data_IF_391764341400
#
_entry.id   IF_391764341400
#
_cell.length_a   1.000
_cell.length_b   1.000
_cell.length_c   1.000
_cell.angle_alpha   90.00
_cell.angle_beta   90.00
_cell.angle_gamma   90.00
#
_symmetry.space_group_name_H-M   'P 1'
#
loop_
_entity.id
_entity.type
_entity.pdbx_description
1 polymer ?
#
# COMPACT_ATOMS: atom_id res chain seq x y z
N UNK A 1 -19.39 22.39 -10.09
CA UNK A 1 -18.92 21.52 -9.05
C UNK A 1 -17.46 21.35 -10.14
N UNK A 2 -16.34 21.12 -9.20
CA UNK A 2 -15.49 20.89 -9.83
C UNK A 2 -15.28 19.20 -10.32
N UNK A 3 -14.39 18.73 -11.20
CA UNK A 3 -14.10 17.46 -11.69
C UNK A 3 -13.03 17.16 -10.18
N UNK A 4 -13.11 15.68 -9.74
CA UNK A 4 -12.61 15.49 -8.51
C UNK A 4 -12.40 13.50 -8.30
N UNK A 5 -11.69 13.48 -8.49
CA UNK A 5 -11.42 11.84 -7.96
C UNK A 5 -11.21 11.24 -6.40
N UNK A 6 -12.28 10.24 -6.16
CA UNK A 6 -12.48 9.74 -4.55
C UNK A 6 -11.85 8.94 -4.62
N UNK A 7 -10.33 8.49 -3.86
CA UNK A 7 -9.89 7.28 -3.52
C UNK A 7 -9.83 6.22 -2.84
N UNK A 8 -10.37 5.11 -2.80
CA UNK A 8 -10.49 4.08 -1.54
C UNK A 8 -9.28 3.34 -2.01
N UNK A 9 -8.64 2.36 -0.51
CA UNK A 9 -7.87 1.91 -0.33
C UNK A 9 -6.70 1.98 -0.60
N UNK A 10 -5.75 1.43 -1.38
CA UNK A 10 -4.49 1.47 -1.50
C UNK A 10 -3.14 2.54 -1.77
N UNK A 11 -2.17 2.99 -1.67
CA UNK A 11 -1.42 3.11 -1.89
C UNK A 11 -0.88 3.46 -3.41
N UNK A 12 -1.23 1.98 -4.42
CA UNK A 12 -1.37 2.12 -5.61
C UNK A 12 -2.59 2.48 -6.22
N UNK A 13 -3.52 2.44 -5.72
CA UNK A 13 -4.85 3.49 -5.95
C UNK A 13 -4.91 5.12 -6.12
N UNK A 14 -4.06 5.63 -4.89
CA UNK A 14 -3.51 6.74 -5.05
C UNK A 14 -2.82 7.37 -6.01
N UNK A 15 -1.74 6.30 -6.37
CA UNK A 15 -0.81 6.52 -7.58
C UNK A 15 -2.08 6.70 -8.59
N UNK A 16 -3.11 5.44 -9.30
CA UNK A 16 -3.78 5.75 -10.23
C UNK A 16 -4.67 7.02 -10.36
N UNK A 17 -5.07 7.45 -9.59
CA UNK A 17 -6.26 8.57 -8.68
C UNK A 17 -5.09 9.60 -9.69
N UNK A 18 -4.06 9.92 -9.43
CA UNK A 18 -3.15 10.91 -9.76
C UNK A 18 -3.60 11.15 -11.77
N UNK A 19 -2.77 9.66 -11.90
CA UNK A 19 -3.24 9.95 -13.15
C UNK A 19 -4.75 10.13 -13.88
N UNK A 20 -5.71 9.80 -13.20
CA UNK A 20 -7.14 10.14 -13.96
C UNK A 20 -7.46 11.28 -13.78
N UNK A 21 -7.01 12.18 -12.33
CA UNK A 21 -6.95 13.62 -12.33
C UNK A 21 -5.99 14.67 -13.28
N UNK A 22 -5.11 13.42 -14.47
CA UNK A 22 -4.38 14.70 -14.83
C UNK A 22 -5.00 14.35 -16.74
N UNK A 23 -5.63 13.46 -16.34
CA UNK A 23 -6.77 12.73 -18.00
C UNK A 23 -7.90 13.72 -17.36
N UNK A 24 -8.40 13.99 -16.40
CA UNK A 24 -9.81 14.38 -17.04
C UNK A 24 -9.89 16.02 -17.63
N UNK A 25 -10.91 15.84 -18.57
CA UNK A 25 -10.63 17.36 -18.95
C UNK A 25 -11.07 18.94 -18.30
N UNK A 26 -10.30 19.86 -18.78
CA UNK A 26 -10.99 21.01 -18.14
C UNK A 26 -12.25 21.48 -18.39
N UNK A 27 -13.01 21.74 -17.35
CA UNK A 27 -14.52 22.28 -17.11
C UNK A 27 -15.01 22.53 -18.07
N UNK A 28 -15.96 21.98 -19.24
CA UNK A 28 -16.80 22.53 -19.99
C UNK A 28 -18.13 22.56 -19.80
N UNK A 29 -18.92 20.78 -19.57
CA UNK A 29 -20.17 20.64 -19.94
C UNK A 29 -20.42 19.36 -18.42
N UNK A 30 -20.31 18.63 -18.31
CA UNK A 30 -20.43 18.70 -16.84
C UNK A 30 -19.65 17.79 -15.47
N UNK A 31 -19.82 18.41 -14.66
CA UNK A 31 -18.40 17.91 -13.65
C UNK A 31 -18.43 16.01 -13.69
N UNK A 32 -17.33 15.72 -13.43
CA UNK A 32 -17.40 14.34 -13.35
C UNK A 32 -16.72 14.00 -11.85
N UNK A 33 -17.47 12.99 -10.95
CA UNK A 33 -17.24 12.48 -9.67
C UNK A 33 -16.58 10.97 -9.99
N UNK A 34 -14.93 10.63 -9.99
CA UNK A 34 -14.44 9.47 -10.34
C UNK A 34 -14.00 9.01 -8.78
N UNK A 35 -14.58 7.28 -8.51
CA UNK A 35 -14.40 6.84 -7.03
C UNK A 35 -13.39 5.77 -7.67
N UNK A 36 -12.27 5.71 -7.24
CA UNK A 36 -11.61 4.83 -7.62
C UNK A 36 -11.23 3.69 -6.32
N UNK A 37 -12.26 2.08 -6.55
CA UNK A 37 -12.72 1.42 -5.59
C UNK A 37 -11.97 0.52 -5.28
N UNK A 38 -11.87 -0.10 -3.77
CA UNK A 38 -11.06 -0.94 -3.27
C UNK A 38 -12.07 -2.02 -2.92
N UNK A 39 -11.32 -3.26 -3.16
CA UNK A 39 -12.27 -4.59 -3.21
C UNK A 39 -11.47 -5.44 -1.91
N UNK A 40 -10.37 -4.97 -1.18
CA UNK A 40 -9.73 -5.84 -0.49
C UNK A 40 -10.39 -6.33 0.57
N UNK A 41 -11.80 -5.54 1.43
CA UNK A 41 -12.46 -5.85 2.44
C UNK A 41 -13.73 -5.21 2.02
N UNK A 42 -15.07 -6.44 2.80
CA UNK A 42 -16.29 -5.86 2.46
C UNK A 42 -16.45 -4.50 2.63
N UNK A 43 -16.27 -3.88 3.57
CA UNK A 43 -16.33 -2.50 4.16
C UNK A 43 -16.04 -1.63 3.49
N UNK A 44 -14.79 -1.48 2.65
CA UNK A 44 -14.09 -0.96 2.01
C UNK A 44 -15.36 -0.20 0.42
N UNK A 45 -16.00 -1.99 0.36
CA UNK A 45 -16.80 -1.86 -0.94
C UNK A 45 -18.32 -1.04 -0.72
N UNK A 46 -18.48 -1.57 0.93
CA UNK A 46 -20.05 -0.76 1.14
C UNK A 46 -19.33 1.00 1.43
N UNK A 47 -18.25 1.26 1.91
CA UNK A 47 -17.75 2.70 2.02
C UNK A 47 -18.02 3.29 0.68
N UNK A 48 -17.63 2.92 -0.47
CA UNK A 48 -17.68 2.92 -1.62
C UNK A 48 -19.08 3.70 -2.25
N UNK A 49 -20.02 2.38 -1.85
CA UNK A 49 -21.32 2.88 -2.14
C UNK A 49 -21.90 3.65 -1.70
N UNK A 50 -21.92 3.70 -0.36
CA UNK A 50 -22.25 4.98 0.56
C UNK A 50 -21.73 6.19 -0.11
N UNK A 51 -20.76 6.43 -0.53
CA UNK A 51 -19.88 7.91 -0.91
C UNK A 51 -20.55 7.91 -2.40
N UNK A 52 -20.77 6.99 -3.22
CA UNK A 52 -21.89 7.25 -4.57
C UNK A 52 -23.19 7.86 -4.57
N UNK A 53 -23.88 7.25 -3.16
CA UNK A 53 -25.30 7.40 -2.92
C UNK A 53 -25.32 9.26 -2.41
N UNK A 54 -24.50 9.26 -1.45
CA UNK A 54 -24.23 10.29 -0.78
C UNK A 54 -24.22 11.51 -1.80
N UNK A 55 -23.15 11.44 -3.13
CA UNK A 55 -22.56 11.98 -3.75
C UNK A 55 -24.09 12.28 -4.81
N UNK A 56 -24.82 11.40 -5.42
CA UNK A 56 -25.95 11.58 -6.14
C UNK A 56 -27.04 12.56 -5.79
N UNK A 57 -26.93 12.30 -4.35
CA UNK A 57 -28.14 13.17 -3.30
C UNK A 57 -27.47 14.85 -3.47
N UNK A 58 -26.77 14.80 -3.34
CA UNK A 58 -25.99 16.43 -3.06
C UNK A 58 -25.68 17.08 -4.27
N UNK A 59 -25.65 16.18 -5.31
CA UNK A 59 -24.99 16.79 -6.69
C UNK A 59 -25.80 15.92 -7.70
N UNK A 60 -27.12 15.56 -8.39
CA UNK A 60 -27.89 15.40 -8.94
C UNK A 60 -27.63 15.01 -11.11
N UNK A 61 -26.69 16.46 -11.32
CA UNK A 61 -26.32 16.89 -12.28
C UNK A 61 -24.71 15.80 -12.72
N UNK A 62 -24.45 15.70 -11.60
CA UNK A 62 -22.57 15.25 -11.58
C UNK A 62 -22.59 13.39 -12.46
N UNK A 63 -21.62 13.73 -13.21
CA UNK A 63 -21.42 12.21 -13.59
C UNK A 63 -20.64 11.33 -12.62
N UNK A 64 -20.92 10.50 -12.57
CA UNK A 64 -20.21 9.56 -11.40
C UNK A 64 -19.57 8.52 -12.35
N UNK A 65 -18.46 7.96 -11.72
CA UNK A 65 -17.63 6.83 -12.68
C UNK A 65 -16.83 6.47 -11.44
N UNK A 66 -17.54 4.94 -11.91
CA UNK A 66 -16.73 4.17 -10.81
C UNK A 66 -15.82 3.22 -11.81
N UNK A 67 -14.48 2.95 -11.09
CA UNK A 67 -13.08 2.57 -10.98
C UNK A 67 -12.85 1.99 -10.17
N UNK A 68 -11.57 0.75 -10.43
CA UNK A 68 -10.61 0.51 -9.12
C UNK A 68 -10.96 -1.26 -9.12
N UNK A 69 -10.75 -1.65 -7.99
CA UNK A 69 -10.78 -3.42 -7.60
C UNK A 69 -11.86 -3.77 -7.54
N UNK A 70 -12.87 -3.44 -7.00
CA UNK A 70 -14.04 -3.77 -6.88
C UNK A 70 -15.15 -3.25 -8.05
N UNK A 71 -14.84 -2.63 -8.98
CA UNK A 71 -15.61 -2.40 -10.31
C UNK A 71 -15.10 -3.19 -11.04
N UNK A 72 -13.68 -3.22 -11.03
CA UNK A 72 -13.14 -4.47 -11.97
C UNK A 72 -13.71 -5.58 -11.96
N UNK A 73 -14.11 -6.06 -10.17
CA UNK A 73 -14.47 -7.63 -10.22
C UNK A 73 -15.42 -7.77 -10.16
N UNK A 74 -16.73 -6.83 -10.13
CA UNK A 74 -18.14 -6.58 -10.31
C UNK A 74 -18.51 -5.81 -10.40
N UNK A 75 -18.32 -5.56 -11.55
CA UNK A 75 -18.87 -4.16 -12.71
C UNK A 75 -20.58 -4.51 -12.57
N UNK A 76 -21.01 -5.33 -12.82
CA UNK A 76 -22.95 -5.77 -12.76
C UNK A 76 -23.50 -4.84 -11.45
N UNK A 77 -22.53 -4.96 -10.13
CA UNK A 77 -23.47 -4.44 -8.79
C UNK A 77 -22.87 -3.01 -8.85
N UNK A 78 -22.06 -2.73 -9.56
CA UNK A 78 -22.02 -0.74 -9.81
C UNK A 78 -22.96 -0.34 -10.73
N UNK A 79 -23.18 -1.13 -12.14
CA UNK A 79 -23.27 -0.93 -13.41
C UNK A 79 -25.27 -0.65 -12.65
N UNK A 80 -25.51 -1.92 -11.82
CA UNK A 80 -27.34 -1.60 -11.81
C UNK A 80 -27.25 -0.56 -10.87
N UNK A 81 -26.32 0.05 -10.09
CA UNK A 81 -26.89 1.29 -9.33
C UNK A 81 -27.08 2.61 -10.05
N UNK A 82 -28.58 3.00 -9.74
CA UNK A 82 -28.87 3.97 -10.21
C UNK A 82 -28.40 5.61 -10.61
N UNK A 83 -27.89 5.21 -9.16
CA UNK A 83 -26.47 6.52 -9.20
C UNK A 83 -25.13 6.98 -10.08
N UNK A 84 -25.27 5.68 -10.80
CA UNK A 84 -23.79 5.21 -11.31
C UNK A 84 -23.46 5.59 -12.85
N UNK A 85 -23.23 6.37 -13.35
CA UNK A 85 -23.27 6.77 -15.22
C UNK A 85 -22.45 5.76 -15.84
N UNK A 86 -21.27 5.65 -15.28
CA UNK A 86 -20.22 4.56 -15.89
C UNK A 86 -19.75 4.01 -14.99
N UNK A 87 -19.35 2.55 -15.63
CA UNK A 87 -18.54 1.47 -14.70
C UNK A 87 -16.92 1.40 -15.65
N UNK A 88 -15.76 1.79 -15.19
CA UNK A 88 -14.19 1.61 -16.09
C UNK A 88 -13.50 0.34 -14.94
N UNK A 89 -13.07 -0.05 -16.36
CA UNK A 89 -11.74 -1.08 -15.42
C UNK A 89 -10.85 -0.68 -15.03
N UNK A 90 -10.17 -1.25 -14.74
CA UNK A 90 -8.56 -1.34 -13.98
C UNK A 90 -7.42 -0.83 -15.06
N UNK A 91 -7.44 -1.54 -16.13
CA UNK A 91 -6.79 -0.99 -17.33
C UNK A 91 -7.21 -0.05 -18.18
N UNK A 92 -8.86 -0.16 -18.45
CA UNK A 92 -9.54 1.17 -18.98
C UNK A 92 -8.96 2.48 -18.23
N UNK A 93 -9.12 2.78 -16.95
CA UNK A 93 -8.65 3.92 -16.38
C UNK A 93 -7.35 4.70 -16.27
N UNK A 94 -6.44 3.89 -17.28
CA UNK A 94 -5.73 3.93 -17.27
C UNK A 94 -4.73 5.10 -18.55
N UNK A 95 -6.23 5.02 -19.67
CA UNK A 95 -5.99 5.31 -21.08
C UNK A 95 -6.69 6.75 -21.14
N UNK A 96 -6.04 7.42 -21.66
CA UNK A 96 -6.66 8.83 -21.48
C UNK A 96 -7.28 8.94 -22.19
N UNK A 97 -7.76 8.77 -23.60
CA UNK A 97 -9.28 8.74 -24.24
C UNK A 97 -10.72 8.67 -23.64
N UNK A 98 -10.16 7.87 -22.87
CA UNK A 98 -11.29 7.12 -22.20
C UNK A 98 -11.81 8.17 -21.08
N UNK A 99 -11.09 9.24 -20.42
CA UNK A 99 -11.34 10.37 -19.35
C UNK A 99 -11.48 11.85 -21.03
N UNK A 100 -11.28 12.07 -22.37
CA UNK A 100 -11.48 12.76 -22.94
C UNK A 100 -12.74 13.01 -23.74
N UNK A 101 -13.28 11.75 -24.02
CA UNK A 101 -15.08 11.24 -24.10
C UNK A 101 -15.45 10.12 -23.77
N UNK A 102 -16.03 10.34 -22.34
CA UNK A 102 -16.96 8.87 -21.62
C UNK A 102 -17.43 8.40 -23.22
N UNK A 103 -17.43 7.54 -23.13
CA UNK A 103 -17.97 6.36 -24.31
C UNK A 103 -19.43 6.22 -23.94
N UNK A 104 -20.73 5.70 -24.82
CA UNK A 104 -21.74 5.71 -24.70
C UNK A 104 -22.42 4.92 -23.65
N UNK A 105 -21.44 3.24 -23.63
CA UNK A 105 -21.49 1.98 -23.06
C UNK A 105 -21.37 2.74 -22.00
N UNK A 106 -21.92 1.78 -21.06
CA UNK A 106 -22.18 2.43 -19.38
C UNK A 106 -21.41 1.56 -18.79
N UNK A 107 -21.02 -0.20 -19.45
CA UNK A 107 -19.55 -0.76 -18.89
C UNK A 107 -18.82 -1.08 -19.56
N UNK A 108 -16.95 -0.32 -19.12
CA UNK A 108 -16.27 -0.73 -19.78
C UNK A 108 -14.95 -1.60 -18.91
N UNK A 109 -15.39 -2.73 -18.99
CA UNK A 109 -14.56 -3.32 -18.74
C UNK A 109 -13.96 -4.85 -19.21
N UNK A 110 -12.82 -4.80 -19.47
CA UNK A 110 -12.70 -5.64 -20.45
C UNK A 110 -11.94 -6.89 -18.83
N UNK A 111 -11.36 -8.44 -19.25
CA UNK A 111 -10.75 -9.29 -18.67
C UNK A 111 -9.37 -8.76 -18.37
N UNK A 112 -9.29 -8.42 -16.95
CA UNK A 112 -8.26 -7.66 -16.43
C UNK A 112 -6.48 -9.09 -16.57
N UNK A 113 -7.25 -10.46 -16.74
CA UNK A 113 -6.57 -11.69 -16.49
C UNK A 113 -5.62 -11.51 -18.40
N UNK A 114 -6.20 -10.54 -18.82
CA UNK A 114 -5.51 -10.71 -21.01
C UNK A 114 -4.60 -9.86 -20.68
N UNK A 115 -4.41 -9.30 -19.96
CA UNK A 115 -3.60 -7.77 -19.63
C UNK A 115 -2.14 -8.45 -19.20
N UNK A 116 -1.21 -8.20 -20.24
CA UNK A 116 0.12 -8.90 -20.63
C UNK A 116 1.31 -7.66 -20.19
N UNK A 117 0.85 -5.89 -20.03
CA UNK A 117 2.31 -5.26 -19.84
C UNK A 117 1.29 -4.17 -18.79
N UNK A 118 2.51 -3.76 -18.36
CA UNK A 118 1.55 -2.59 -17.39
C UNK A 118 2.39 -1.18 -18.51
N UNK A 119 1.45 -0.25 -19.28
CA UNK A 119 2.03 1.51 -19.62
C UNK A 119 2.12 1.65 -19.06
N UNK A 120 3.41 2.22 -18.87
CA UNK A 120 4.25 3.84 -18.37
C UNK A 120 3.26 4.19 -17.99
N UNK A 121 3.03 4.86 -17.19
CA UNK A 121 2.46 6.36 -16.61
C UNK A 121 3.25 7.17 -15.59
N UNK A 122 3.32 8.36 -16.13
CA UNK A 122 3.90 9.59 -15.28
C UNK A 122 3.39 10.08 -14.53
N UNK A 123 3.41 10.87 -13.28
CA UNK A 123 2.71 10.80 -12.54
C UNK A 123 3.55 12.70 -11.71
N UNK A 124 3.04 13.41 -12.31
CA UNK A 124 3.84 14.89 -12.09
C UNK A 124 3.63 14.87 -10.12
N UNK A 125 2.92 14.52 -9.20
CA UNK A 125 3.07 14.20 -8.08
C UNK A 125 1.88 14.66 -7.29
N UNK A 126 2.15 14.75 -5.98
CA UNK A 126 0.80 13.97 -4.83
C UNK A 126 0.42 15.56 -3.98
N UNK A 127 -0.67 16.33 -4.65
CA UNK A 127 -1.16 17.78 -3.40
C UNK A 127 -0.28 17.02 -2.15
N UNK A 128 -0.29 18.48 -1.64
CA UNK A 128 0.29 18.00 0.06
C UNK A 128 0.54 17.10 0.81
N UNK A 129 1.41 16.84 -0.05
CA UNK A 129 2.94 15.51 -0.20
C UNK A 129 4.16 15.66 -0.29
N UNK A 130 5.05 15.44 0.55
CA UNK A 130 6.27 15.24 -0.36
C UNK A 130 7.31 13.94 -0.42
N UNK A 131 6.57 13.12 0.08
CA UNK A 131 6.37 11.57 -0.32
C UNK A 131 5.75 11.11 -1.57
N UNK A 132 6.58 10.64 -2.58
CA UNK A 132 5.98 10.08 -3.74
C UNK A 132 5.95 8.55 -3.82
N UNK A 133 4.49 8.07 -4.21
CA UNK A 133 4.62 7.00 -4.75
C UNK A 133 5.28 6.53 -6.33
N UNK A 134 5.95 5.68 -6.59
CA UNK A 134 6.49 5.28 -7.46
C UNK A 134 5.84 3.79 -7.87
N UNK A 135 5.19 3.53 -9.06
CA UNK A 135 4.84 2.15 -9.44
C UNK A 135 6.11 1.66 -10.14
N UNK A 136 5.94 0.54 -9.54
CA UNK A 136 6.98 -0.38 -10.08
C UNK A 136 6.29 -1.78 -10.49
N UNK A 137 5.20 -2.21 -10.18
CA UNK A 137 5.14 -3.62 -10.68
C UNK A 137 3.16 -3.64 -10.58
N UNK A 138 2.69 -4.03 -10.94
CA UNK A 138 0.55 -4.61 -10.90
C UNK A 138 0.46 -6.24 -10.87
N UNK A 139 -0.76 -6.72 -11.00
CA UNK A 139 -0.95 -7.77 -10.75
C UNK A 139 -0.17 -8.60 -9.50
N UNK A 140 -0.48 -9.74 -9.60
CA UNK A 140 -0.19 -10.94 -8.74
C UNK A 140 -0.44 -12.30 -9.06
N UNK A 141 0.49 -13.06 -9.68
CA UNK A 141 0.25 -14.85 -9.59
C UNK A 141 0.32 -15.22 -8.67
N UNK A 142 0.39 -15.11 -7.13
CA UNK A 142 -0.33 -15.50 -6.38
C UNK A 142 -1.65 -15.90 -6.40
N UNK A 143 -1.82 -17.13 -5.78
CA UNK A 143 -3.41 -17.52 -5.80
C UNK A 143 -3.51 -17.73 -3.62
N UNK A 144 -3.34 -16.78 -2.89
CA UNK A 144 -3.30 -16.81 -1.77
C UNK A 144 -5.12 -17.34 -1.74
N UNK A 145 -5.31 -18.05 -1.10
CA UNK A 145 -6.82 -18.51 -0.69
C UNK A 145 -7.65 -17.41 -0.66
N UNK A 146 -7.80 -16.68 0.13
CA UNK A 146 -8.28 -15.70 0.56
C UNK A 146 -8.61 -14.30 0.05
N UNK A 147 -7.74 -14.39 -0.89
CA UNK A 147 -7.02 -12.85 -1.50
C UNK A 147 -8.09 -12.47 -2.81
N UNK A 148 -8.37 -11.69 -2.98
CA UNK A 148 -9.46 -10.99 -4.33
C UNK A 148 -8.46 -10.47 -5.57
N UNK A 149 -7.49 -9.66 -5.02
CA UNK A 149 -6.72 -8.83 -5.74
C UNK A 149 -6.33 -9.11 -7.49
N UNK A 150 -5.92 -10.55 -7.37
CA UNK A 150 -5.62 -11.32 -8.71
C UNK A 150 -6.44 -10.66 -10.08
N UNK A 151 -8.06 -11.28 -9.36
CA UNK A 151 -9.10 -10.65 -10.30
C UNK A 151 -9.45 -9.45 -10.23
N UNK A 152 -9.07 -8.56 -9.54
CA UNK A 152 -8.71 -7.45 -10.01
C UNK A 152 -7.50 -6.38 -10.72
N UNK A 153 -6.95 -6.99 -10.48
CA UNK A 153 -5.79 -6.69 -11.15
C UNK A 153 -4.42 -7.42 -12.00
N UNK A 154 -5.55 -8.62 -11.94
CA UNK A 154 -4.52 -9.26 -12.98
C UNK A 154 -3.34 -10.34 -12.83
N UNK A 155 -2.52 -10.71 -13.37
CA UNK A 155 -1.40 -11.39 -13.00
C UNK A 155 -0.20 -10.48 -13.15
N UNK A 156 0.99 -11.02 -12.65
CA UNK A 156 2.04 -9.82 -12.25
C UNK A 156 2.44 -9.36 -13.37
N UNK A 157 2.64 -7.72 -13.54
CA UNK A 157 3.67 -7.40 -14.30
C UNK A 157 4.19 -6.25 -14.33
N UNK A 158 5.46 -6.78 -14.23
CA UNK A 158 6.46 -5.19 -13.56
C UNK A 158 6.94 -4.20 -15.13
N UNK A 159 7.21 -2.96 -13.87
CA UNK A 159 7.54 -1.34 -14.96
C UNK A 159 8.79 -1.48 -15.40
N UNK A 160 9.36 -1.55 -16.94
CA UNK A 160 10.68 -1.39 -17.13
C UNK A 160 11.44 -0.35 -16.43
N UNK A 161 12.69 -1.02 -15.85
CA UNK A 161 13.58 0.22 -14.81
C UNK A 161 13.80 1.33 -15.52
N UNK A 162 14.23 1.60 -16.75
CA UNK A 162 13.92 3.13 -17.34
C UNK A 162 13.12 3.50 -17.13
N UNK A 163 11.48 3.44 -17.10
CA UNK A 163 10.36 3.77 -16.82
C UNK A 163 10.24 4.32 -15.43
N UNK A 164 10.54 3.54 -14.47
CA UNK A 164 11.06 3.95 -13.14
C UNK A 164 11.65 5.12 -12.53
N UNK A 165 13.11 4.95 -13.47
CA UNK A 165 13.86 6.13 -13.84
C UNK A 165 13.45 7.14 -13.91
N UNK A 166 12.88 7.48 -15.41
CA UNK A 166 12.02 8.49 -15.56
C UNK A 166 11.32 9.13 -14.64
N UNK A 167 10.14 8.28 -14.24
CA UNK A 167 9.02 8.42 -13.18
C UNK A 167 10.01 9.24 -11.83
N UNK A 168 10.89 8.76 -11.20
CA UNK A 168 11.39 9.12 -10.18
C UNK A 168 12.09 10.30 -10.41
N UNK A 169 12.71 10.65 -11.39
CA UNK A 169 13.57 11.97 -11.96
C UNK A 169 12.43 12.59 -11.97
N UNK A 170 11.27 12.88 -12.81
CA UNK A 170 10.23 13.55 -12.95
C UNK A 170 9.47 13.93 -11.56
N UNK A 171 9.64 13.16 -10.48
CA UNK A 171 8.91 13.64 -9.24
C UNK A 171 10.27 14.36 -8.35
N UNK A 172 11.51 14.06 -7.88
CA UNK A 172 12.58 14.91 -7.74
C UNK A 172 12.66 16.11 -8.52
N UNK A 173 12.45 16.23 -9.89
CA UNK A 173 12.41 17.61 -10.60
C UNK A 173 11.14 18.48 -9.95
N UNK A 174 9.86 17.78 -9.59
CA UNK A 174 8.67 18.54 -8.87
C UNK A 174 9.06 18.57 -7.54
N UNK A 175 10.05 18.15 -6.67
CA UNK A 175 10.89 19.09 -5.06
C UNK A 175 10.34 17.57 -4.01
N UNK A 176 10.11 16.42 -4.57
CA UNK A 176 9.97 15.23 -3.82
C UNK A 176 11.27 14.51 -3.53
N UNK A 177 11.71 14.31 -1.63
CA UNK A 177 12.79 14.06 -1.47
C UNK A 177 12.46 12.28 -0.80
N UNK A 178 11.13 12.15 -0.21
CA UNK A 178 11.00 10.82 -0.45
C UNK A 178 10.25 9.73 -1.28
N UNK A 179 10.90 8.40 -1.74
CA UNK A 179 10.12 7.98 -2.53
C UNK A 179 9.70 6.62 -2.20
N UNK A 180 8.18 6.17 -2.51
CA UNK A 180 7.94 5.08 -1.80
C UNK A 180 7.49 3.76 -2.99
N UNK A 181 8.66 2.89 -3.48
CA UNK A 181 8.10 2.13 -4.40
C UNK A 181 7.15 0.78 -4.12
N UNK A 182 6.23 1.41 -4.86
CA UNK A 182 4.63 0.72 -5.03
C UNK A 182 3.91 -0.59 -5.72
N UNK A 183 3.82 -1.39 -5.25
CA UNK A 183 3.34 -2.21 -6.06
C UNK A 183 1.95 -3.40 -5.51
N UNK A 184 1.31 -4.32 -6.08
CA UNK A 184 0.81 -5.22 -5.50
C UNK A 184 1.55 -6.40 -4.61
N UNK A 185 2.48 -6.67 -5.67
CA UNK A 185 3.81 -7.76 -5.22
C UNK A 185 4.93 -7.40 -5.54
N UNK A 186 5.53 -6.43 -4.94
CA UNK A 186 6.73 -6.19 -5.86
C UNK A 186 8.05 -6.88 -5.30
N UNK A 187 8.15 -7.79 -4.80
CA UNK A 187 8.92 -8.80 -4.90
C UNK A 187 9.45 -10.19 -5.40
N UNK A 188 7.67 -10.25 -6.63
CA UNK A 188 7.67 -10.83 -7.71
C UNK A 188 8.33 -9.28 -8.54
N UNK A 189 8.89 -8.48 -8.75
CA UNK A 189 9.56 -7.61 -9.62
C UNK A 189 10.56 -8.51 -10.73
N UNK A 190 10.47 -7.97 -11.71
CA UNK A 190 11.21 -8.54 -13.09
C UNK A 190 11.37 -9.76 -13.44
N UNK A 191 10.20 -10.62 -13.28
CA UNK A 191 9.86 -12.29 -13.76
C UNK A 191 9.72 -12.76 -15.04
N UNK A 192 8.95 -11.19 -15.55
CA UNK A 192 8.41 -10.98 -16.53
C UNK A 192 9.21 -10.08 -17.57
N UNK A 193 10.35 -9.33 -17.10
CA UNK A 193 11.47 -8.79 -17.82
C UNK A 193 12.29 -9.49 -18.70
N UNK A 194 12.70 -8.52 -19.54
CA UNK A 194 14.10 -9.67 -20.11
C UNK A 194 15.26 -9.26 -19.38
N UNK A 195 16.26 -10.36 -19.22
CA UNK A 195 17.21 -10.88 -18.11
C UNK A 195 16.26 -10.87 -16.60
N UNK A 196 15.52 -10.53 -16.11
CA UNK A 196 14.65 -11.43 -15.45
C UNK A 196 15.19 -10.66 -13.65
N UNK A 197 15.42 -9.36 -13.75
CA UNK A 197 16.04 -8.25 -12.67
C UNK A 197 15.35 -8.63 -11.75
N UNK A 198 15.87 -8.84 -10.50
CA UNK A 198 15.32 -9.31 -9.08
C UNK A 198 15.15 -7.50 -8.54
N UNK A 199 14.16 -7.86 -7.57
CA UNK A 199 13.77 -6.14 -6.59
C UNK A 199 15.09 -5.76 -6.26
N UNK A 200 15.99 -6.16 -5.93
CA UNK A 200 17.17 -5.61 -5.17
C UNK A 200 18.42 -5.08 -6.14
N UNK A 201 17.96 -5.80 -7.34
CA UNK A 201 19.37 -5.11 -8.84
C UNK A 201 18.77 -4.06 -9.67
N UNK A 202 16.83 -3.87 -9.32
CA UNK A 202 16.51 -2.68 -9.79
C UNK A 202 16.38 -1.90 -8.98
N UNK A 203 16.72 -1.81 -7.32
CA UNK A 203 16.64 -0.90 -6.73
C UNK A 203 18.19 -0.42 -6.66
N UNK A 204 19.27 -0.82 -6.82
CA UNK A 204 20.78 -0.79 -7.24
C UNK A 204 20.56 -0.64 -8.72
N UNK A 205 20.21 -0.58 -9.56
CA UNK A 205 19.91 0.19 -10.96
C UNK A 205 19.51 1.39 -10.53
N UNK A 206 18.14 1.55 -10.09
CA UNK A 206 17.65 2.71 -9.81
C UNK A 206 18.15 4.13 -8.97
N UNK A 207 18.93 3.56 -7.72
CA UNK A 207 19.52 4.83 -6.77
C UNK A 207 20.85 4.82 -8.00
N UNK A 208 21.53 3.95 -8.83
CA UNK A 208 22.80 4.25 -9.21
C UNK A 208 22.41 5.51 -10.83
N UNK A 209 21.38 5.42 -10.87
CA UNK A 209 20.93 6.22 -12.20
C UNK A 209 20.00 7.51 -12.09
N UNK A 210 19.78 7.42 -10.47
CA UNK A 210 19.25 8.92 -10.02
C UNK A 210 19.69 9.38 -8.75
N UNK A 211 20.63 10.30 -9.08
CA UNK A 211 20.91 11.51 -8.41
C UNK A 211 20.39 11.99 -7.66
N UNK A 212 20.19 12.41 -6.40
CA UNK A 212 19.52 12.86 -5.25
C UNK A 212 18.08 12.54 -4.59
N UNK A 213 17.97 10.75 -4.96
CA UNK A 213 17.15 10.37 -4.26
C UNK A 213 17.79 10.38 -2.40
N UNK A 214 17.17 10.72 -1.82
CA UNK A 214 17.49 11.25 -0.15
C UNK A 214 16.94 9.79 0.80
N UNK A 215 15.79 9.37 0.53
CA UNK A 215 15.26 8.77 1.08
C UNK A 215 14.25 7.88 0.05
N UNK A 216 14.14 6.11 0.34
CA UNK A 216 13.49 5.24 -0.62
C UNK A 216 13.18 4.11 0.51
N UNK A 217 11.73 4.42 0.20
CA UNK A 217 11.05 3.22 1.28
C UNK A 217 10.45 2.20 0.25
N UNK A 218 10.38 0.81 0.91
CA UNK A 218 8.78 -0.21 -0.40
C UNK A 218 8.05 -0.09 0.35
N UNK A 219 7.10 -0.48 -0.31
CA UNK A 219 5.77 -1.11 0.31
C UNK A 219 6.10 -2.83 0.88
N UNK A 220 4.86 -3.32 0.99
CA UNK A 220 4.81 -4.59 1.55
C UNK A 220 5.49 -5.54 1.25
N UNK A 221 6.89 -6.34 1.52
CA UNK A 221 7.43 -7.78 1.39
C UNK A 221 7.13 -8.63 1.19
N UNK A 222 7.10 -9.49 0.42
CA UNK A 222 7.21 -11.36 0.83
C UNK A 222 8.26 -11.87 1.64
N UNK A 223 7.77 -12.26 2.67
CA UNK A 223 8.90 -12.61 3.69
C UNK A 223 9.82 -13.93 2.77
N UNK A 224 9.03 -14.69 1.92
CA UNK A 224 10.01 -16.02 1.23
C UNK A 224 10.40 -15.33 -0.15
N UNK A 225 10.72 -14.13 -0.72
CA UNK A 225 10.88 -13.43 -1.87
C UNK A 225 11.93 -12.28 -2.32
N UNK A 226 12.62 -11.87 -0.26
CA UNK A 226 13.67 -11.35 -0.04
C UNK A 226 14.82 -11.87 -0.55
N UNK A 227 15.48 -10.86 -1.73
CA UNK A 227 16.05 -11.70 -2.31
C UNK A 227 18.02 -10.95 -1.48
N UNK A 228 18.84 -11.47 -2.06
CA UNK A 228 20.54 -11.35 -1.61
C UNK A 228 20.82 -9.83 -1.63
N UNK A 229 20.21 -9.17 -3.00
CA UNK A 229 20.83 -8.13 -3.56
C UNK A 229 19.87 -6.78 -2.55
N UNK A 230 18.52 -7.06 -1.90
CA UNK A 230 17.67 -6.55 -1.14
C UNK A 230 18.40 -6.29 0.37
N UNK A 231 18.47 -7.61 0.81
CA UNK A 231 19.47 -7.86 1.76
C UNK A 231 21.03 -6.82 1.92
N UNK A 232 21.58 -6.78 0.83
CA UNK A 232 22.84 -5.98 1.05
C UNK A 232 22.61 -4.55 0.61
N UNK A 233 21.41 -4.30 -0.06
CA UNK A 233 21.32 -3.36 0.05
C UNK A 233 20.28 -2.50 1.67
N UNK A 234 19.54 -3.31 2.06
CA UNK A 234 19.25 -3.43 3.72
C UNK A 234 20.30 -2.92 4.48
N UNK A 235 22.45 -3.59 4.52
CA UNK A 235 23.03 -3.50 5.16
C UNK A 235 23.58 -2.17 5.08
N UNK A 236 23.70 -1.41 3.48
CA UNK A 236 24.76 -0.67 3.09
C UNK A 236 24.30 0.66 2.69
N UNK A 237 23.22 0.58 2.16
CA UNK A 237 22.57 1.85 1.72
C UNK A 237 21.68 2.29 2.56
N UNK A 238 22.04 3.72 3.21
CA UNK A 238 21.60 4.44 3.99
C UNK A 238 20.36 5.56 3.13
N UNK A 239 20.18 5.72 2.25
CA UNK A 239 19.00 6.13 1.10
C UNK A 239 17.98 5.25 1.14
N UNK A 240 18.11 4.08 1.56
CA UNK A 240 16.72 3.21 1.51
C UNK A 240 17.08 3.00 3.38
N UNK A 241 16.07 3.31 3.57
CA UNK A 241 15.11 4.11 4.94
C UNK A 241 14.74 2.46 5.96
N UNK A 242 15.38 2.42 7.08
CA UNK A 242 15.08 1.73 8.34
C UNK A 242 13.75 0.89 8.59
N UNK A 243 13.01 0.86 7.41
CA UNK A 243 11.52 0.51 7.94
C UNK A 243 10.91 -0.29 6.52
N UNK A 244 10.45 -1.80 6.96
CA UNK A 244 10.41 -2.76 6.13
C UNK A 244 8.72 -3.35 6.44
N UNK A 245 8.03 -3.75 5.88
CA UNK A 245 7.00 -3.90 5.83
C UNK A 245 6.79 -4.84 5.56
N UNK A 246 6.55 -6.19 6.35
CA UNK A 246 6.20 -7.84 6.07
C UNK A 246 4.32 -8.64 5.43
N UNK A 247 4.36 -8.79 4.53
CA UNK A 247 3.42 -9.81 4.00
C UNK A 247 3.07 -11.28 4.80
N UNK A 248 2.99 -11.25 5.98
CA UNK A 248 3.18 -11.92 7.14
C UNK A 248 1.84 -12.91 6.78
N UNK A 249 1.01 -12.46 7.07
CA UNK A 249 -0.70 -12.84 7.15
C UNK A 249 -1.06 -13.70 8.57
N UNK A 250 -0.62 -14.28 9.19
CA UNK A 250 -0.50 -15.28 10.06
C UNK A 250 0.86 -15.65 10.86
N UNK A 251 0.81 -16.32 11.88
CA UNK A 251 1.57 -16.47 12.58
C UNK A 251 1.33 -18.26 13.03
N UNK A 252 0.87 -19.28 12.58
CA UNK A 252 0.82 -19.94 12.32
C UNK A 252 0.26 -20.86 11.37
N UNK A 253 1.66 -22.08 10.79
CA UNK A 253 2.23 -22.58 10.07
C UNK A 253 0.75 -23.24 9.16
N UNK A 254 0.01 -23.94 9.45
CA UNK A 254 -0.95 -24.40 9.50
C UNK A 254 -2.31 -23.57 9.03
N UNK A 255 -2.61 -22.60 9.27
CA UNK A 255 -2.80 -21.30 8.61
C UNK A 255 -2.14 -21.01 7.65
N UNK A 256 -1.34 -20.39 7.42
CA UNK A 256 -0.16 -20.13 6.59
C UNK A 256 -0.31 -21.16 5.47
N UNK A 257 -0.74 -22.15 5.33
CA UNK A 257 -0.67 -23.59 4.67
C UNK A 257 -2.05 -23.49 3.92
N UNK A 258 -3.11 -23.17 4.37
CA UNK A 258 -4.28 -22.84 4.41
C UNK A 258 -4.41 -21.66 3.33
N UNK A 259 -3.72 -20.74 4.19
CA UNK A 259 -3.90 -19.71 2.98
C UNK A 259 -3.23 -19.62 1.76
N UNK A 260 -2.11 -20.72 1.59
CA UNK A 260 -1.20 -21.06 0.53
C UNK A 260 -0.11 -19.65 0.46
N UNK A 261 0.82 -19.74 1.75
CA UNK A 261 1.34 -19.01 1.74
C UNK A 261 2.83 -19.90 1.57
N UNK A 262 4.19 -19.10 1.10
CA UNK A 262 5.51 -19.18 1.33
C UNK A 262 6.05 -19.55 1.94
N UNK A 263 6.32 -18.88 3.10
CA UNK A 263 7.24 -18.80 4.01
C UNK A 263 5.84 -19.61 5.40
N UNK A 264 6.89 -20.03 6.42
CA UNK A 264 6.52 -20.64 7.60
C UNK A 264 6.98 -19.42 8.67
N UNK A 265 6.21 -19.58 9.99
CA UNK A 265 6.25 -18.79 10.89
C UNK A 265 7.85 -18.66 11.07
N UNK A 266 8.57 -20.13 11.42
CA UNK A 266 10.43 -19.70 11.26
C UNK A 266 10.98 -18.69 10.62
N UNK A 267 10.56 -18.85 9.06
CA UNK A 267 10.88 -17.97 8.12
C UNK A 267 10.99 -16.44 8.22
N UNK A 268 9.99 -16.46 9.02
CA UNK A 268 9.49 -14.65 9.29
C UNK A 268 10.60 -14.50 10.67
N UNK A 269 10.55 -15.18 11.64
CA UNK A 269 11.61 -14.69 12.85
C UNK A 269 12.93 -14.79 12.01
N UNK A 270 13.35 -15.62 11.73
CA UNK A 270 14.68 -15.79 11.26
C UNK A 270 15.28 -14.55 10.28
N UNK A 271 14.18 -14.13 9.03
CA UNK A 271 14.05 -13.16 8.34
C UNK A 271 14.10 -11.53 9.32
N UNK A 272 13.58 -11.79 10.51
CA UNK A 272 13.21 -10.39 11.43
C UNK A 272 15.07 -10.54 12.11
N UNK A 273 15.13 -11.52 12.60
CA UNK A 273 16.69 -11.60 13.19
C UNK A 273 17.78 -11.50 12.37
N UNK A 274 18.05 -11.62 11.44
CA UNK A 274 18.93 -11.24 10.08
C UNK A 274 18.76 -9.91 9.88
N UNK A 275 17.51 -9.33 9.31
CA UNK A 275 17.26 -8.15 8.98
C UNK A 275 17.52 -7.04 10.30
N UNK A 276 17.44 -7.13 11.96
CA UNK A 276 18.14 -7.06 12.98
C UNK A 276 19.70 -6.70 12.85
N UNK A 277 20.32 -7.67 12.63
CA UNK A 277 21.79 -8.26 12.78
C UNK A 277 22.37 -7.09 11.57
N UNK A 278 22.11 -6.88 10.44
CA UNK A 278 22.36 -6.57 9.56
C UNK A 278 22.45 -5.15 9.44
N UNK A 279 20.99 -4.55 10.07
CA UNK A 279 20.75 -3.25 10.39
C UNK A 279 20.07 -3.11 11.96
N UNK A 280 20.92 -2.35 12.85
CA UNK A 280 20.19 -2.48 14.42
C UNK A 280 19.74 -1.75 14.52
N UNK A 281 19.24 -0.54 13.57
CA UNK A 281 18.37 0.38 13.61
C UNK A 281 16.57 0.53 12.63
N UNK A 282 16.53 -1.41 12.34
CA UNK A 282 15.52 -1.26 11.57
C UNK A 282 14.01 -1.90 12.38
N UNK A 283 13.24 -0.94 11.95
CA UNK A 283 11.60 -1.59 12.14
C UNK A 283 10.51 -2.44 11.02
N UNK A 284 10.11 -3.21 11.77
CA UNK A 284 9.74 -4.00 11.18
C UNK A 284 8.10 -4.19 11.35
N UNK A 285 7.45 -3.78 10.08
CA UNK A 285 5.98 -3.88 10.22
C UNK A 285 5.35 -5.25 9.89
N UNK A 286 4.07 -5.26 9.85
CA UNK A 286 3.34 -6.41 9.56
C UNK A 286 1.89 -6.71 8.99
N UNK A 287 1.41 -6.93 7.70
CA UNK A 287 -0.21 -7.12 7.63
C UNK A 287 -0.55 -8.64 7.89
N UNK A 288 -1.60 -8.69 9.24
CA UNK A 288 -2.20 -9.62 9.87
C UNK A 288 -3.59 -9.59 9.60
N UNK A 289 -3.89 -11.07 9.44
CA UNK A 289 -5.69 -11.61 9.12
C UNK A 289 -5.73 -12.03 10.63
N UNK A 290 -7.00 -11.39 11.07
CA UNK A 290 -7.39 -12.28 12.60
C UNK A 290 -8.66 -12.95 12.49
N UNK A 291 -8.96 -14.44 12.80
CA UNK A 291 -9.45 -14.78 12.50
C UNK A 291 -9.77 -15.22 11.19
N UNK A 292 -9.17 -15.99 10.73
CA UNK A 292 -9.08 -17.06 9.42
C UNK A 292 -10.03 -17.81 9.54
N UNK A 293 -10.50 -18.64 7.96
CA UNK A 293 -11.53 -19.64 8.50
C UNK A 293 -10.87 -21.06 9.06
N UNK A 294 -11.15 -21.66 10.18
CA UNK A 294 -10.96 -22.70 10.76
C UNK A 294 -9.56 -22.43 11.72
N UNK A 295 -9.40 -20.87 11.92
CA UNK A 295 -8.52 -20.60 13.13
C UNK A 295 -8.60 -20.89 14.70
N UNK A 296 -7.58 -21.97 14.76
CA UNK A 296 -8.51 -22.32 16.24
C UNK A 296 -7.49 -20.96 17.29
N UNK A 297 -7.92 -21.04 19.01
CA UNK A 297 -7.28 -20.53 20.18
C UNK A 297 -6.20 -20.13 20.06
N UNK A 298 -5.14 -21.17 19.78
CA UNK A 298 -3.64 -21.91 20.08
C UNK A 298 -3.30 -21.71 18.51
N UNK A 299 -3.90 -21.56 17.70
CA UNK A 299 -3.20 -20.62 16.21
C UNK A 299 -3.39 -19.39 16.10
N UNK A 300 -4.14 -18.85 17.04
CA UNK A 300 -4.57 -17.30 17.24
C UNK A 300 -3.15 -16.93 17.87
N UNK A 301 -2.83 -18.05 19.28
CA UNK A 301 -1.99 -17.16 20.01
C UNK A 301 -0.46 -17.37 19.54
N UNK A 302 -0.12 -18.42 18.47
CA UNK A 302 1.15 -18.38 17.84
C UNK A 302 1.24 -17.22 16.59
N UNK A 303 0.18 -16.11 16.51
CA UNK A 303 0.21 -14.96 15.68
C UNK A 303 -0.08 -14.11 16.69
N UNK A 304 -0.23 -14.15 17.68
CA UNK A 304 -0.24 -12.94 18.95
C UNK A 304 1.58 -13.20 19.35
N UNK A 305 1.49 -14.87 19.53
CA UNK A 305 3.34 -14.67 19.86
C UNK A 305 4.32 -13.94 18.69
N UNK A 306 4.32 -14.62 17.84
CA UNK A 306 4.82 -14.12 17.04
C UNK A 306 4.94 -12.26 16.75
N UNK A 307 4.11 -11.52 16.82
CA UNK A 307 4.08 -10.06 16.78
C UNK A 307 5.37 -9.81 18.21
N UNK A 308 5.65 -10.87 18.93
CA UNK A 308 6.28 -9.67 20.12
C UNK A 308 7.60 -10.94 19.43
N UNK A 309 8.22 -12.00 18.87
CA UNK A 309 8.96 -12.75 18.70
C UNK A 309 9.83 -12.29 17.61
N UNK A 310 9.27 -11.70 16.20
CA UNK A 310 9.70 -11.39 15.42
C UNK A 310 9.92 -9.40 15.25
N UNK A 311 9.32 -8.82 16.68
CA UNK A 311 9.66 -7.36 17.17
C UNK A 311 8.73 -6.64 15.97
N UNK A 312 7.71 -7.08 15.63
CA UNK A 312 6.86 -6.20 14.51
C UNK A 312 5.84 -5.15 15.02
N UNK A 313 6.35 -4.12 14.48
CA UNK A 313 5.86 -2.56 15.43
C UNK A 313 4.99 -2.00 14.31
N UNK A 314 4.97 -2.25 12.89
CA UNK A 314 3.97 -1.45 12.42
C UNK A 314 3.32 -2.39 11.99
N UNK A 315 1.47 -2.45 12.54
CA UNK A 315 1.26 -3.83 12.05
C UNK A 315 -0.20 -3.10 11.53
N UNK A 316 -0.89 -3.58 10.62
CA UNK A 316 -1.83 -3.53 9.99
C UNK A 316 -2.87 -4.79 10.11
N UNK A 317 -3.91 -4.71 10.87
CA UNK A 317 -4.33 -5.95 11.15
C UNK A 317 -6.12 -5.61 10.48
N UNK A 318 -6.36 -6.73 9.40
CA UNK A 318 -7.62 -6.95 8.78
C UNK A 318 -8.67 -8.13 9.49
N UNK A 319 -9.86 -8.19 10.29
CA UNK A 319 -10.53 -9.07 10.27
C UNK A 319 -10.98 -9.43 9.25
N UNK A 320 -10.55 -10.57 8.82
CA UNK A 320 -10.93 -11.88 8.28
C UNK A 320 -12.27 -11.40 7.29
N UNK A 321 -12.25 -10.90 5.93
CA UNK A 321 -13.19 -10.43 5.20
C UNK A 321 -13.68 -11.83 4.12
N UNK A 322 -14.52 -12.38 4.52
CA UNK A 322 -14.81 -13.10 3.02
C UNK A 322 -14.91 -12.73 1.54
N UNK A 323 -14.63 -13.08 0.58
CA UNK A 323 -14.56 -12.54 -0.90
C UNK A 323 -15.10 -13.73 -1.51
N UNK A 324 -16.63 -13.18 -2.07
CA UNK A 324 -17.17 -14.00 -2.57
C UNK A 324 -16.16 -14.85 -4.00
N UNK A 325 -16.32 -15.62 -4.26
CA UNK A 325 -15.46 -16.59 -5.43
C UNK A 325 -13.52 -17.24 -4.76
N UNK A 326 -13.50 -16.70 -3.77
CA UNK A 326 -12.52 -17.11 -3.19
C UNK A 326 -12.47 -18.15 -2.34
N UNK A 327 -11.69 -19.43 -2.82
CA UNK A 327 -11.52 -20.90 -1.81
C UNK A 327 -11.67 -20.58 -0.43
N UNK A 328 -10.93 -19.64 0.24
CA UNK A 328 -11.20 -19.28 2.17
C UNK A 328 -13.17 -18.75 2.57
N UNK A 329 -13.72 -17.90 1.56
CA UNK A 329 -14.95 -18.13 1.40
C UNK A 329 -15.85 -19.25 1.59
N UNK A 330 -15.17 -20.40 1.54
CA UNK A 330 -16.21 -21.46 1.21
C UNK A 330 -15.74 -22.29 2.63
N UNK A 331 -14.75 -22.17 3.09
CA UNK A 331 -14.28 -23.09 4.61
C UNK A 331 -15.12 -22.43 5.76
N UNK A 332 -15.12 -23.72 7.05
CA UNK A 332 -15.71 -22.84 8.21
C UNK A 332 -15.59 -21.91 8.43
N UNK A 333 -16.40 -20.77 8.79
CA UNK A 333 -16.33 -19.47 9.27
C UNK A 333 -15.96 -19.33 10.48
N UNK A 334 -15.49 -18.52 11.11
CA UNK A 334 -15.40 -17.83 12.73
C UNK A 334 -16.37 -16.63 12.61
N UNK A 335 -17.27 -16.72 13.72
CA UNK A 335 -17.81 -15.94 14.38
C UNK A 335 -17.62 -14.23 14.06
N UNK A 336 -18.17 -13.20 13.36
CA UNK A 336 -17.65 -12.22 13.57
C UNK A 336 -17.18 -11.16 14.36
N UNK A 337 -18.17 -11.65 15.76
CA UNK A 337 -17.63 -11.27 17.17
C UNK A 337 -16.15 -11.77 17.52
N UNK A 338 -15.94 -12.60 17.28
CA UNK A 338 -14.34 -13.06 17.93
C UNK A 338 -13.17 -12.74 16.66
N UNK A 339 -13.84 -13.04 15.38
CA UNK A 339 -12.45 -12.17 14.76
C UNK A 339 -12.63 -10.43 15.10
N UNK A 340 -13.43 -9.50 15.88
CA UNK A 340 -13.18 -8.38 16.22
C UNK A 340 -12.30 -8.38 17.09
N UNK A 341 -12.48 -9.42 18.00
CA UNK A 341 -11.83 -9.36 19.50
C UNK A 341 -10.49 -9.94 19.29
N UNK A 342 -10.30 -11.23 18.11
CA UNK A 342 -9.09 -11.12 17.87
C UNK A 342 -8.05 -10.19 17.52
N UNK A 343 -8.53 -9.68 16.74
CA UNK A 343 -8.37 -8.52 15.84
C UNK A 343 -8.22 -6.79 16.90
N UNK A 344 -8.90 -6.42 18.10
CA UNK A 344 -8.14 -6.10 19.12
C UNK A 344 -6.94 -6.53 19.43
N UNK A 345 -7.00 -7.70 19.99
CA UNK A 345 -5.93 -8.21 20.61
C UNK A 345 -4.45 -8.09 19.96
N UNK A 346 -4.46 -8.42 18.88
CA UNK A 346 -3.40 -7.68 17.87
C UNK A 346 -2.89 -6.64 17.77
N UNK A 347 -3.97 -5.81 18.10
CA UNK A 347 -3.95 -4.33 18.06
C UNK A 347 -3.24 -3.74 19.61
N UNK A 348 -3.63 -4.32 20.43
CA UNK A 348 -3.32 -4.10 21.69
C UNK A 348 -1.69 -4.31 22.20
N UNK A 349 -1.57 -5.91 21.29
CA UNK A 349 0.05 -6.61 21.55
C UNK A 349 1.16 -5.14 20.93
N UNK A 350 0.58 -4.93 19.57
CA UNK A 350 1.33 -3.61 18.65
C UNK A 350 1.35 -2.99 19.29
N UNK A 351 0.65 -2.16 19.68
CA UNK A 351 0.42 -0.57 20.55
C UNK A 351 1.62 -0.96 21.93
N UNK A 352 1.65 -2.33 22.55
CA UNK A 352 2.46 -2.30 23.57
C UNK A 352 4.15 -2.04 23.35
N UNK A 353 4.22 -2.32 22.04
CA UNK A 353 5.46 -2.63 21.21
C UNK A 353 5.82 -1.54 20.50
N UNK A 354 4.99 -0.67 19.97
CA UNK A 354 5.17 0.82 19.99
C UNK A 354 5.91 1.61 21.07
N UNK A 355 4.59 1.27 21.67
CA UNK A 355 5.02 2.16 23.32
C UNK A 355 6.75 1.89 23.66
N UNK A 356 6.71 0.61 24.09
CA UNK A 356 7.88 0.24 24.41
C UNK A 356 9.37 0.85 23.18
N UNK A 357 8.92 0.54 22.22
CA UNK A 357 10.35 1.40 21.37
C UNK A 357 10.32 2.60 21.13
N UNK A 358 9.28 3.48 21.47
CA UNK A 358 9.00 4.97 21.54
C UNK A 358 9.69 5.50 22.90
N UNK A 359 9.39 4.91 23.47
CA UNK A 359 10.18 5.19 25.30
C UNK A 359 11.60 5.09 25.28
N UNK A 360 12.17 4.35 24.74
CA UNK A 360 13.58 4.14 24.32
C UNK A 360 14.11 5.33 23.13
N UNK A 361 13.11 6.05 22.30
CA UNK A 361 13.56 6.96 21.88
C UNK A 361 14.46 8.44 21.96
N UNK A 362 13.49 8.41 23.39
CA UNK A 362 13.33 9.59 24.35
C UNK A 362 14.76 10.24 24.45
N UNK A 363 15.41 11.38 24.47
CA UNK A 363 16.79 11.88 24.48
C UNK A 363 17.65 11.67 22.46
N UNK A 364 17.50 10.60 22.36
CA UNK A 364 17.93 10.62 20.77
C UNK A 364 17.16 11.20 19.51
N UNK A 365 18.05 11.64 18.45
CA UNK A 365 17.88 12.31 17.22
C UNK A 365 17.39 11.79 16.44
N UNK A 366 16.81 12.22 16.00
CA UNK A 366 15.28 11.63 14.61
C UNK A 366 15.88 12.90 13.26
N UNK A 367 15.70 11.75 12.39
CA UNK A 367 15.52 12.94 11.15
C UNK A 367 14.19 12.59 10.95
N UNK A 368 13.65 13.61 10.62
CA UNK A 368 12.27 13.94 10.18
C UNK A 368 11.81 14.21 8.60
N UNK A 369 11.14 13.94 7.92
CA UNK A 369 10.55 14.71 6.78
C UNK A 369 9.27 15.22 6.99
N UNK A 370 9.20 16.52 6.95
CA UNK A 370 8.39 17.48 7.18
C UNK A 370 7.02 17.38 6.32
N UNK A 371 6.06 17.15 6.31
CA UNK A 371 4.61 16.98 5.04
C UNK A 371 4.00 18.22 5.61
N UNK A 372 3.55 18.92 7.22
CA UNK A 372 3.17 19.94 7.07
C UNK A 372 2.93 20.23 8.40
N UNK A 373 2.85 21.43 8.37
CA UNK A 373 2.68 22.26 10.13
C UNK A 373 3.59 21.73 11.16
N UNK A 374 5.02 21.48 10.91
CA UNK A 374 6.22 21.03 11.45
C UNK A 374 5.69 19.47 12.04
N UNK A 375 4.93 18.88 11.67
CA UNK A 375 5.07 17.32 11.33
C UNK A 375 5.59 16.25 10.45
N UNK A 376 5.72 15.61 10.62
CA UNK A 376 6.17 14.61 9.48
C UNK A 376 6.76 13.00 10.35
N UNK A 377 7.48 12.50 8.84
CA UNK A 377 7.90 10.88 9.72
C UNK A 377 9.48 10.70 9.49
N UNK A 378 9.89 10.05 10.72
CA UNK A 378 11.16 9.75 10.95
C UNK A 378 11.19 8.77 10.08
N UNK A 379 12.61 8.08 9.88
CA UNK A 379 13.73 7.39 9.14
C UNK A 379 12.67 5.99 9.19
N UNK A 380 12.33 5.72 10.67
CA UNK A 380 11.64 4.20 11.14
C UNK A 380 10.37 4.07 10.90
N UNK A 381 9.71 5.54 10.23
CA UNK A 381 8.14 5.58 9.73
C UNK A 381 7.17 6.06 11.10
N UNK A 382 8.01 6.46 12.30
CA UNK A 382 6.78 7.15 13.14
C UNK A 382 6.67 8.56 13.03
N UNK A 383 5.60 8.83 13.08
CA UNK A 383 5.31 10.66 13.45
C UNK A 383 5.93 10.82 14.38
N UNK A 384 6.58 12.25 13.80
CA UNK A 384 7.00 12.99 14.94
C UNK A 384 6.81 14.78 14.90
N UNK A 385 6.64 15.56 15.91
CA UNK A 385 6.11 16.80 15.39
C UNK A 385 7.33 17.34 16.34
N UNK A 386 8.40 18.28 15.51
CA UNK A 386 9.34 19.70 15.76
C UNK A 386 9.09 20.77 15.80
N UNK A 387 9.52 21.47 17.00
CA UNK A 387 9.85 22.40 17.43
C UNK A 387 10.45 23.73 16.29
N UNK A 388 9.87 24.80 15.85
CA UNK A 388 10.46 25.45 14.79
C UNK A 388 9.93 25.99 13.71
N UNK A 389 10.41 26.76 13.10
CA UNK A 389 9.83 27.39 12.12
C UNK A 389 10.50 26.45 10.71
N UNK A 390 10.04 25.61 10.47
CA UNK A 390 9.92 24.94 9.31
C UNK A 390 9.11 24.75 7.56
N UNK A 391 9.23 24.64 6.69
CA UNK A 391 8.82 23.93 5.73
C UNK A 391 8.34 23.03 5.39
N UNK A 392 7.04 22.62 4.48
CA UNK A 392 6.77 21.28 4.46
C UNK A 392 7.58 20.98 2.89
N UNK A 393 8.39 19.77 3.08
CA UNK A 393 9.62 19.00 2.31
C UNK A 393 10.99 19.03 3.26
N UNK A 394 11.06 19.82 4.06
CA UNK A 394 12.26 20.04 4.42
C UNK A 394 12.23 18.93 5.32
N UNK A 395 14.07 18.07 5.27
CA UNK A 395 14.23 17.05 6.25
C UNK A 395 15.11 17.87 7.27
N UNK A 396 14.80 17.38 8.61
CA UNK A 396 15.13 18.03 9.94
C UNK A 396 15.28 17.30 10.94
N UNK A 397 16.68 17.17 11.32
CA UNK A 397 17.21 16.38 12.34
C UNK A 397 16.67 17.45 14.08
N UNK A 398 16.35 16.07 14.76
CA UNK A 398 15.50 16.87 15.53
C UNK A 398 15.67 15.46 16.87
N UNK A 399 16.58 16.30 18.13
CA UNK A 399 16.60 15.70 19.53
C UNK A 399 14.85 15.36 19.88
N UNK A 400 14.72 13.76 20.48
CA UNK A 400 12.95 13.89 21.22
C UNK A 400 12.93 14.16 22.06
N UNK A 401 12.44 15.14 22.43
CA UNK A 401 12.26 15.67 24.32
C UNK A 401 10.97 15.20 24.95
N UNK A 402 9.76 14.62 24.28
CA UNK A 402 8.96 13.67 24.98
C UNK A 402 8.08 13.09 23.54
N UNK A 403 7.08 12.39 24.91
CA UNK A 403 5.84 11.55 23.70
C UNK A 403 4.74 11.91 24.09
N UNK A 404 4.18 12.17 22.92
CA UNK A 404 2.58 12.42 23.07
C UNK A 404 1.56 11.30 22.01
N UNK A 405 1.14 10.54 23.01
CA UNK A 405 0.04 8.70 22.20
C UNK A 405 1.21 8.39 21.49
N UNK A 406 1.35 8.18 20.28
CA UNK A 406 1.91 7.19 19.52
C UNK A 406 3.28 8.12 18.61
N UNK A 407 3.22 10.18 19.13
CA UNK A 407 3.58 10.47 18.07
C UNK A 407 4.94 11.00 19.02
N UNK A 408 6.11 10.85 18.23
CA UNK A 408 7.05 11.87 19.04
C UNK A 408 7.11 13.17 18.85
N UNK A 409 7.84 14.12 19.91
CA UNK A 409 7.92 15.63 20.22
C UNK A 409 8.97 15.63 20.28
N UNK A 410 9.80 16.79 19.49
CA UNK A 410 11.35 17.12 19.81
C UNK A 410 11.47 18.67 18.80
N UNK A 411 12.75 18.55 19.48
CA UNK A 411 13.30 20.31 19.03
C UNK A 411 14.64 19.90 18.23
N UNK A 412 14.25 20.76 17.33
CA UNK A 412 15.36 20.50 15.95
C UNK A 412 16.93 20.98 16.58
N UNK A 413 17.74 20.68 15.64
CA UNK A 413 19.15 20.73 16.11
C UNK A 413 19.81 22.04 15.42
#
# INVERSE_FOLDING_TARGET
>A
MKNRVETFGCRLNAFESKIIEANLPAEKDSARVVFNSCAVTSEAVRQVKQSIRKTRRRHPDVKIVVTGCAAQIDPDTFGQMPEVDHVIGNEEKLKPDIWSKLPDERLIVNDIMNVKETAPQLVSGFKGRFRAFAQIQQGCDHRCTFCIIPYGRGNSRSVAIGEIVKQVRLLLENGYREFVLTGVDITSYGSDLPGQPRLGTMIKRLLKNVEGIERLRLSSVDPSEVDDDLLDLMATEERLMPSLHLSVQAGSDLILKRMKRRHLRDDVIKLAALLKEIRPNIVLGADLIAGFPTETEEMFKQTVDLVSEANLLHLHIFPYSARTGTPAAKMPQIAPNVRKVRAKLLRDAGAKLIADHLSKRVGLNETVLLEKNNTGYTDQFFPMTVSGNYKAGDIVTAKVDYIKGNTLVGTAL
#
